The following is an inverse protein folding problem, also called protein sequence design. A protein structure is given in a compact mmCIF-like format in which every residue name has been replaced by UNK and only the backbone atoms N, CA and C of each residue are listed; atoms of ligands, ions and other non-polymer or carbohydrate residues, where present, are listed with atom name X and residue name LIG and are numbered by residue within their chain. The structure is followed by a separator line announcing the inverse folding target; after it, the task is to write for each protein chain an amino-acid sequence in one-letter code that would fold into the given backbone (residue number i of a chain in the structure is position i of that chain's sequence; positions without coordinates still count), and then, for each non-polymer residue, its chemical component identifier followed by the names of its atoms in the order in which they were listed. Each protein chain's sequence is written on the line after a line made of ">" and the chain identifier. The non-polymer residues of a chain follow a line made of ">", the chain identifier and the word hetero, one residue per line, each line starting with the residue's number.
data_IF_603813907859
#
_entry.id   IF_603813907859
#
_cell.length_a   1.000
_cell.length_b   1.000
_cell.length_c   1.000
_cell.angle_alpha   90.00
_cell.angle_beta   90.00
_cell.angle_gamma   90.00
#
_symmetry.space_group_name_H-M   'P 1'
#
loop_
_entity.id
_entity.type
_entity.pdbx_description
1 polymer ?
#
# COMPACT_ATOMS: atom_id res chain seq x y z
N UNK A 1 15.03 16.33 23.16
CA UNK A 1 15.82 15.46 22.45
C UNK A 1 14.41 14.40 21.78
N UNK A 2 13.77 13.82 20.59
CA UNK A 2 13.32 13.16 20.48
C UNK A 2 13.92 11.10 19.64
N UNK A 3 12.93 10.74 20.44
CA UNK A 3 13.40 9.13 20.38
C UNK A 3 12.24 8.39 18.70
N UNK A 4 13.23 8.64 17.87
CA UNK A 4 12.53 7.44 17.02
C UNK A 4 12.68 5.97 17.05
N UNK A 5 11.08 5.36 17.16
CA UNK A 5 10.87 3.93 17.11
C UNK A 5 10.07 3.04 16.41
N UNK A 6 11.04 2.08 16.46
CA UNK A 6 10.53 0.60 15.59
C UNK A 6 9.57 -0.07 16.92
N UNK A 7 8.30 -0.13 17.35
CA UNK A 7 7.90 -0.36 17.91
C UNK A 7 8.38 -0.39 19.61
N UNK A 8 9.39 -1.09 20.32
CA UNK A 8 9.62 -0.66 21.63
C UNK A 8 11.43 -0.14 21.51
N UNK A 9 12.09 -0.30 20.03
CA UNK A 9 13.18 -0.35 19.59
C UNK A 9 13.46 0.64 19.15
N UNK A 10 14.45 1.94 19.57
CA UNK A 10 14.90 3.07 19.47
C UNK A 10 15.55 2.97 18.19
N UNK A 11 15.93 3.56 16.73
CA UNK A 11 16.13 3.18 16.09
C UNK A 11 17.12 4.70 15.71
N UNK A 12 16.55 5.56 16.32
CA UNK A 12 17.09 7.19 16.15
C UNK A 12 16.85 7.60 16.69
N UNK A 13 18.18 8.36 17.67
CA UNK A 13 17.65 10.07 18.54
C UNK A 13 17.87 10.90 17.69
N UNK A 14 17.04 12.04 17.94
CA UNK A 14 17.55 13.17 17.32
C UNK A 14 16.99 14.51 17.77
N UNK A 15 17.69 15.92 17.85
CA UNK A 15 17.01 17.01 18.28
C UNK A 15 17.19 18.19 17.38
N UNK A 16 16.68 18.50 16.37
CA UNK A 16 16.42 19.51 15.34
C UNK A 16 17.33 20.80 16.28
N UNK A 17 16.96 21.34 17.19
CA UNK A 17 18.02 22.52 17.52
C UNK A 17 19.22 22.19 18.01
N UNK A 18 19.37 21.19 18.99
CA UNK A 18 21.03 20.97 18.90
C UNK A 18 21.68 20.29 17.91
N UNK A 19 21.07 20.22 16.61
CA UNK A 19 21.69 19.61 15.52
C UNK A 19 22.33 18.43 15.66
N UNK A 20 21.67 17.32 16.81
CA UNK A 20 22.32 15.75 16.95
C UNK A 20 21.00 15.01 16.52
N UNK A 21 22.10 14.09 15.98
CA UNK A 21 21.23 12.69 15.40
C UNK A 21 22.16 11.70 15.94
N UNK A 22 21.85 10.86 16.06
CA UNK A 22 22.42 9.21 17.15
C UNK A 22 21.73 7.71 16.03
N UNK A 23 22.37 7.80 15.15
CA UNK A 23 21.96 6.30 14.74
C UNK A 23 21.71 5.16 15.15
N UNK A 24 20.96 4.74 15.79
CA UNK A 24 21.28 2.98 16.75
C UNK A 24 21.36 2.03 16.52
N UNK A 25 20.03 2.37 15.08
CA UNK A 25 19.87 0.53 14.23
C UNK A 25 19.32 0.84 12.83
N UNK A 26 21.14 1.10 12.65
CA UNK A 26 20.70 1.66 11.17
C UNK A 26 19.87 0.24 9.63
N UNK A 27 20.00 -0.84 9.91
CA UNK A 27 19.27 -1.82 9.81
C UNK A 27 17.66 -1.90 9.74
N UNK A 28 17.52 -0.95 10.79
CA UNK A 28 15.68 -1.01 11.20
C UNK A 28 15.21 0.52 10.82
N UNK A 29 15.76 1.38 10.10
CA UNK A 29 15.55 2.98 9.98
C UNK A 29 14.87 2.53 8.80
N UNK A 30 13.02 3.87 8.74
CA UNK A 30 12.67 3.79 7.57
C UNK A 30 13.51 3.67 6.13
N UNK A 31 13.28 2.90 4.92
CA UNK A 31 13.80 2.34 3.85
C UNK A 31 14.86 3.63 3.57
N UNK A 32 13.43 5.00 3.31
CA UNK A 32 14.09 6.39 2.88
C UNK A 32 15.44 6.88 3.57
N UNK A 33 15.25 6.05 4.99
CA UNK A 33 16.60 6.80 5.77
C UNK A 33 17.65 6.06 5.89
N UNK A 34 17.49 4.73 5.13
CA UNK A 34 18.83 3.95 5.00
C UNK A 34 20.07 4.59 4.84
N UNK A 35 21.57 4.52 4.84
CA UNK A 35 22.34 5.06 4.66
C UNK A 35 22.89 6.39 3.90
N UNK A 36 21.78 7.32 4.33
CA UNK A 36 21.68 8.31 3.56
C UNK A 36 21.34 9.64 4.96
N UNK A 37 20.69 9.02 5.87
CA UNK A 37 21.24 9.75 7.54
C UNK A 37 22.96 9.78 7.90
N UNK A 38 23.26 10.32 8.39
CA UNK A 38 24.77 10.90 8.71
C UNK A 38 24.84 10.65 10.44
N UNK A 39 25.29 9.83 11.54
CA UNK A 39 25.54 10.25 12.83
C UNK A 39 26.55 11.00 12.83
N UNK A 40 25.64 12.47 14.16
CA UNK A 40 26.85 13.37 14.09
C UNK A 40 27.50 13.73 15.30
N UNK A 41 27.05 12.16 16.11
CA UNK A 41 27.93 11.74 17.42
C UNK A 41 29.12 11.04 17.13
N UNK A 42 29.18 10.27 15.75
CA UNK A 42 30.36 10.06 15.03
C UNK A 42 31.44 10.79 14.28
N UNK A 43 30.53 11.45 13.75
CA UNK A 43 31.07 11.91 12.60
C UNK A 43 31.83 13.71 12.97
N UNK A 44 32.96 13.60 12.31
CA UNK A 44 34.01 15.04 12.91
C UNK A 44 33.81 15.19 11.09
N UNK A 45 33.67 16.18 10.49
CA UNK A 45 33.71 16.59 9.33
C UNK A 45 33.94 18.16 9.24
N UNK A 46 34.48 18.89 8.57
CA UNK A 46 34.60 20.24 8.08
C UNK A 46 33.47 21.28 8.09
N UNK A 47 32.50 20.35 7.09
CA UNK A 47 31.12 20.55 6.67
C UNK A 47 29.83 20.23 7.38
N UNK A 48 29.81 20.26 8.85
CA UNK A 48 28.77 19.89 9.50
C UNK A 48 27.52 20.64 9.37
N UNK A 49 27.19 21.83 9.16
CA UNK A 49 26.59 22.52 8.50
C UNK A 49 25.91 21.56 7.22
N UNK A 50 26.34 21.41 6.06
CA UNK A 50 25.70 20.87 5.26
C UNK A 50 25.20 19.69 5.77
N UNK A 51 26.07 18.71 6.77
CA UNK A 51 25.23 17.32 7.29
C UNK A 51 23.84 17.73 8.10
N UNK A 52 23.89 18.61 8.58
CA UNK A 52 22.68 18.75 9.60
C UNK A 52 21.42 19.38 8.66
N UNK A 53 22.10 20.40 7.90
CA UNK A 53 20.58 20.37 6.96
C UNK A 53 20.19 19.38 5.77
N UNK A 54 21.20 18.91 5.49
CA UNK A 54 20.69 17.30 4.61
C UNK A 54 20.01 16.13 5.62
N UNK A 55 20.46 15.92 7.36
CA UNK A 55 19.76 15.14 7.72
C UNK A 55 18.48 15.89 8.15
N UNK A 56 18.35 16.72 8.33
CA UNK A 56 16.63 17.90 8.96
C UNK A 56 15.89 17.45 7.40
N UNK A 57 16.59 17.75 6.19
CA UNK A 57 15.75 17.54 4.79
C UNK A 57 15.07 15.80 4.95
N UNK A 58 15.97 14.81 5.00
CA UNK A 58 15.62 13.79 5.06
C UNK A 58 14.53 13.29 5.89
N UNK A 59 14.44 13.55 7.15
CA UNK A 59 13.65 13.58 8.43
C UNK A 59 12.21 14.40 7.70
N UNK A 60 12.60 15.50 7.48
CA UNK A 60 11.78 16.23 6.88
C UNK A 60 10.27 15.28 5.60
N UNK A 61 11.43 14.95 4.78
CA UNK A 61 10.34 14.23 3.53
C UNK A 61 9.81 12.89 4.37
N UNK A 62 10.46 11.95 4.98
CA UNK A 62 10.01 10.87 5.63
C UNK A 62 8.62 11.28 6.22
N UNK A 63 8.38 12.82 7.33
CA UNK A 63 7.32 12.93 7.68
C UNK A 63 6.55 13.45 6.93
N UNK A 64 6.71 14.37 5.23
CA UNK A 64 5.83 14.57 4.62
C UNK A 64 5.35 13.63 3.82
N UNK A 65 5.79 12.49 3.21
CA UNK A 65 5.36 11.29 2.40
C UNK A 65 4.40 10.88 3.71
N UNK A 66 4.33 10.70 5.11
CA UNK A 66 3.93 10.31 6.04
C UNK A 66 2.54 10.67 6.21
N UNK A 67 2.68 12.10 6.14
CA UNK A 67 1.23 13.06 6.57
C UNK A 67 0.25 13.24 5.80
N UNK A 68 -1.32 13.61 6.13
CA UNK A 68 -2.07 14.00 6.09
C UNK A 68 -1.93 15.09 4.42
N UNK A 69 -2.35 14.17 3.26
CA UNK A 69 -2.03 15.61 2.31
C UNK A 69 -3.38 16.77 2.29
N UNK A 70 -2.65 17.83 2.07
CA UNK A 70 -4.20 18.96 2.58
C UNK A 70 -4.84 18.87 1.19
N UNK A 71 -4.47 18.17 0.19
CA UNK A 71 -5.63 18.42 -1.46
C UNK A 71 -6.08 17.05 -0.96
N UNK A 72 -6.74 16.12 0.38
CA UNK A 72 -7.55 15.22 0.89
C UNK A 72 -9.03 15.89 0.98
N UNK A 73 -10.02 15.48 0.89
CA UNK A 73 -11.00 16.22 1.22
C UNK A 73 -10.98 16.17 2.55
N UNK A 74 -11.46 17.25 3.31
CA UNK A 74 -11.77 17.45 4.72
C UNK A 74 -10.21 17.52 5.31
N UNK A 75 -9.51 17.74 4.79
CA UNK A 75 -7.94 17.54 5.46
C UNK A 75 -8.01 18.90 6.30
N UNK A 76 -8.40 19.95 5.40
CA UNK A 76 -8.57 21.79 5.76
C UNK A 76 -9.42 21.95 7.61
N UNK A 77 -10.24 20.87 7.71
CA UNK A 77 -10.73 20.84 9.02
C UNK A 77 -9.89 20.31 9.85
N UNK A 78 -9.28 19.36 9.70
CA UNK A 78 -8.47 18.60 10.68
C UNK A 78 -7.26 19.66 11.19
N UNK A 79 -6.68 20.08 9.79
CA UNK A 79 -5.59 20.91 10.33
C UNK A 79 -5.98 22.45 11.01
N UNK A 80 -7.18 23.05 10.94
CA UNK A 80 -7.58 23.96 11.69
C UNK A 80 -7.72 23.32 12.93
N UNK A 81 -8.68 22.31 13.36
CA UNK A 81 -8.77 22.20 14.43
C UNK A 81 -7.90 21.74 15.42
N UNK A 82 -6.71 21.16 14.67
CA UNK A 82 -5.36 21.17 15.19
C UNK A 82 -4.27 22.21 15.25
N UNK A 83 -4.72 23.30 15.14
CA UNK A 83 -4.19 25.11 14.61
C UNK A 83 -2.69 24.45 14.37
N UNK A 84 -2.83 23.83 12.83
CA UNK A 84 -1.69 23.40 11.96
C UNK A 84 -2.00 24.27 10.94
N UNK A 85 -1.05 24.99 10.26
CA UNK A 85 -0.92 25.90 8.81
C UNK A 85 -1.33 24.80 7.79
N UNK A 86 -1.84 25.55 7.01
CA UNK A 86 -2.28 24.68 5.92
C UNK A 86 -1.53 25.00 4.46
N UNK A 87 -0.43 24.57 4.69
CA UNK A 87 1.36 24.86 3.98
C UNK A 87 2.16 23.30 3.91
N UNK A 88 2.44 23.61 3.00
CA UNK A 88 3.50 21.97 2.54
C UNK A 88 4.93 22.20 3.36
N UNK A 89 4.61 23.34 3.91
CA UNK A 89 6.22 23.46 4.77
C UNK A 89 6.91 22.19 5.69
N UNK A 90 7.92 22.56 6.07
CA UNK A 90 8.64 21.37 7.38
C UNK A 90 7.67 21.45 8.87
N UNK A 91 7.88 23.11 9.45
CA UNK A 91 7.25 23.63 10.90
C UNK A 91 6.09 22.62 10.86
N UNK A 92 4.84 23.03 9.45
CA UNK A 92 3.44 22.11 9.92
C UNK A 92 3.75 20.89 9.58
N UNK A 93 4.55 20.41 8.95
CA UNK A 93 5.07 18.56 8.90
C UNK A 93 5.28 18.12 10.08
N UNK A 94 6.02 19.02 10.66
CA UNK A 94 6.98 18.20 11.91
C UNK A 94 5.64 18.84 13.46
N UNK A 95 5.40 19.42 13.28
CA UNK A 95 4.05 19.94 14.31
C UNK A 95 3.09 18.90 14.12
N UNK A 96 2.48 18.52 12.83
CA UNK A 96 1.24 17.60 12.76
C UNK A 96 1.75 16.03 13.13
N UNK A 97 3.30 15.70 13.10
CA UNK A 97 3.99 14.36 13.02
C UNK A 97 3.98 14.41 15.19
N UNK A 98 4.38 15.26 15.29
CA UNK A 98 4.49 15.38 17.30
C UNK A 98 2.53 15.33 17.94
N UNK A 99 2.20 15.90 17.28
CA UNK A 99 0.79 16.20 17.47
C UNK A 99 0.17 14.37 17.76
N UNK A 100 0.67 13.88 16.83
CA UNK A 100 -0.02 12.65 16.79
C UNK A 100 1.44 11.28 17.32
N UNK A 101 2.10 11.74 17.34
CA UNK A 101 3.55 10.93 17.15
C UNK A 101 3.96 10.26 16.02
N UNK A 102 3.70 10.53 15.14
CA UNK A 102 4.20 10.22 13.68
C UNK A 102 3.20 8.78 13.51
N UNK A 103 2.24 8.27 14.45
CA UNK A 103 1.40 6.76 14.18
C UNK A 103 0.87 7.12 12.93
N UNK A 104 1.36 5.49 12.02
CA UNK A 104 0.28 5.56 11.20
C UNK A 104 -0.12 4.16 11.20
N UNK A 105 -1.14 3.53 10.27
CA UNK A 105 -1.72 2.38 9.71
C UNK A 105 -0.48 1.36 9.15
N UNK A 106 -0.14 1.82 8.73
CA UNK A 106 0.87 1.20 7.24
C UNK A 106 2.17 0.28 8.05
N UNK A 107 2.84 1.32 9.09
CA UNK A 107 3.69 0.70 9.68
C UNK A 107 3.78 1.20 11.12
N UNK A 108 4.87 0.57 11.80
CA UNK A 108 5.11 0.35 13.38
C UNK A 108 6.38 1.27 13.53
N UNK A 109 6.38 2.61 13.10
CA UNK A 109 7.04 3.58 13.22
C UNK A 109 6.55 4.87 13.97
N UNK A 110 7.60 5.17 14.80
CA UNK A 110 6.29 6.41 16.06
C UNK A 110 7.57 7.13 16.76
N UNK A 111 7.28 8.45 16.98
CA UNK A 111 8.13 9.17 17.82
C UNK A 111 7.65 9.78 19.03
N UNK A 112 8.53 10.03 20.30
CA UNK A 112 8.40 10.08 21.31
C UNK A 112 9.37 10.97 21.86
N UNK A 113 8.99 12.01 23.09
CA UNK A 113 10.13 12.50 23.68
C UNK A 113 10.51 11.80 24.87
N UNK A 114 9.43 10.64 25.32
CA UNK A 114 10.15 9.82 26.63
C UNK A 114 11.05 8.43 25.95
N UNK A 115 12.05 8.10 26.69
CA UNK A 115 12.16 7.07 26.18
C UNK A 115 11.94 5.69 26.90
N UNK A 116 10.77 6.06 28.14
CA UNK A 116 10.42 5.20 28.54
C UNK A 116 8.93 4.47 28.06
N UNK A 117 8.36 5.14 26.96
CA UNK A 117 7.20 5.08 26.61
C UNK A 117 7.37 3.99 25.94
N UNK A 118 6.37 2.83 25.72
CA UNK A 118 6.19 1.63 24.90
C UNK A 118 5.33 1.54 24.00
N UNK A 119 5.55 0.37 23.04
CA UNK A 119 4.81 0.37 21.82
C UNK A 119 3.32 -0.12 22.18
N UNK A 120 3.37 -0.55 23.00
CA UNK A 120 1.56 -1.17 23.52
C UNK A 120 0.87 0.09 24.25
N UNK A 121 1.33 0.72 24.70
CA UNK A 121 0.93 2.26 24.82
C UNK A 121 0.07 3.40 24.12
N UNK A 122 0.86 2.94 22.71
CA UNK A 122 0.81 3.78 22.06
C UNK A 122 0.07 3.23 20.39
N UNK A 123 0.31 2.11 19.97
CA UNK A 123 -0.14 1.92 18.64
C UNK A 123 -1.33 1.55 18.28
N UNK A 124 -1.55 1.96 17.39
CA UNK A 124 -3.11 2.42 16.96
C UNK A 124 -3.93 1.17 16.66
N UNK A 125 -3.09 -0.18 16.56
CA UNK A 125 -3.59 -1.65 16.51
C UNK A 125 -4.78 -1.73 17.67
N UNK A 126 -4.10 -1.66 18.73
CA UNK A 126 -4.68 -1.99 20.56
C UNK A 126 -5.53 -0.99 21.04
N UNK A 127 -5.39 0.13 20.52
CA UNK A 127 -5.32 2.11 21.07
C UNK A 127 -6.31 2.22 20.60
N UNK A 128 -7.79 2.84 21.29
CA UNK A 128 -8.45 3.75 20.83
C UNK A 128 -8.15 5.13 20.12
N UNK A 129 -8.72 4.42 19.34
CA UNK A 129 -8.85 5.54 18.04
C UNK A 129 -9.32 7.13 18.22
N UNK A 130 -9.08 8.13 18.10
CA UNK A 130 -9.58 9.46 18.09
C UNK A 130 -11.05 10.04 17.35
N UNK A 131 -12.31 9.22 18.21
CA UNK A 131 -13.41 9.74 17.14
C UNK A 131 -13.86 10.79 16.93
N UNK A 132 -13.46 11.56 17.20
CA UNK A 132 -13.78 13.52 16.95
C UNK A 132 -12.99 13.36 15.16
N UNK A 133 -12.01 13.21 15.67
CA UNK A 133 -11.24 13.25 14.39
C UNK A 133 -11.49 12.09 12.88
N UNK A 134 -12.37 10.96 13.48
CA UNK A 134 -12.88 10.12 12.55
C UNK A 134 -13.84 10.80 11.79
N UNK A 135 -14.56 11.55 12.29
CA UNK A 135 -16.12 12.26 12.21
C UNK A 135 -15.96 13.68 11.32
N UNK A 136 -14.69 14.43 11.48
CA UNK A 136 -14.00 15.29 10.49
C UNK A 136 -13.48 14.59 9.40
N UNK A 137 -12.64 13.86 9.41
CA UNK A 137 -11.81 13.05 8.57
C UNK A 137 -12.81 12.86 7.74
N UNK A 138 -13.83 11.44 7.53
CA UNK A 138 -15.02 10.62 6.87
C UNK A 138 -15.96 12.10 6.55
N UNK A 139 -16.84 12.83 7.31
CA UNK A 139 -17.74 13.71 6.85
C UNK A 139 -17.37 14.98 7.19
N UNK A 140 -16.21 15.48 7.31
CA UNK A 140 -16.27 17.22 7.09
C UNK A 140 -16.54 18.34 8.22
N UNK A 141 -17.29 17.00 9.28
CA UNK A 141 -17.27 17.92 10.30
C UNK A 141 -16.50 19.21 10.98
N UNK A 142 -17.19 19.87 11.64
CA UNK A 142 -16.53 21.26 12.44
C UNK A 142 -16.40 21.17 13.94
N UNK A 143 -16.10 19.97 13.99
CA UNK A 143 -16.07 19.59 16.04
C UNK A 143 -14.35 19.90 16.52
N UNK A 144 -14.52 20.63 18.18
CA UNK A 144 -13.52 20.20 18.59
C UNK A 144 -12.53 19.48 19.21
N UNK A 145 -11.49 19.51 18.71
CA UNK A 145 -10.52 17.73 19.39
C UNK A 145 -10.18 18.26 20.72
N UNK A 146 -10.28 17.28 21.25
CA UNK A 146 -10.36 17.69 23.06
C UNK A 146 -9.09 16.16 23.33
N UNK A 147 -8.02 15.93 24.61
CA UNK A 147 -7.19 15.04 24.67
C UNK A 147 -6.56 14.78 23.75
N UNK A 148 -5.82 13.16 24.27
CA UNK A 148 -4.46 13.25 23.68
C UNK A 148 -4.91 12.54 21.96
N UNK A 149 -4.20 13.25 20.83
CA UNK A 149 -4.54 12.98 19.63
C UNK A 149 -3.82 11.75 19.50
N UNK A 150 -4.40 10.44 19.43
CA UNK A 150 -3.69 8.68 18.78
C UNK A 150 -4.69 8.72 17.30
N UNK A 151 -4.37 8.70 16.44
CA UNK A 151 -5.72 8.89 15.20
C UNK A 151 -4.59 9.21 14.13
N UNK A 152 -4.76 7.88 13.21
CA UNK A 152 -4.43 7.99 11.69
C UNK A 152 -4.68 8.88 11.39
N UNK A 153 -5.52 9.24 11.21
CA UNK A 153 -6.41 10.64 10.41
C UNK A 153 -5.63 11.56 10.26
N UNK A 154 -4.43 12.04 10.61
CA UNK A 154 -3.29 12.84 10.42
C UNK A 154 -2.55 12.01 9.75
N UNK A 155 -2.00 11.01 9.64
CA UNK A 155 -0.92 10.66 8.82
C UNK A 155 -2.49 9.58 7.34
N UNK A 156 -1.49 9.35 6.44
CA UNK A 156 -2.01 8.59 5.28
C UNK A 156 -2.09 9.27 3.98
N UNK A 157 -1.79 8.97 3.09
CA UNK A 157 -2.04 9.54 1.75
C UNK A 157 -3.30 9.19 1.06
N UNK A 158 -3.55 9.86 -0.31
CA UNK A 158 -4.65 9.75 -1.35
C UNK A 158 -5.67 11.23 -1.24
N UNK A 159 -6.63 11.43 -1.76
CA UNK A 159 -7.35 12.27 -1.98
C UNK A 159 -8.86 12.94 -1.70
N UNK A 160 -9.23 11.45 -0.95
CA UNK A 160 -10.89 10.80 -0.97
C UNK A 160 -11.06 11.11 0.54
N UNK A 161 -12.40 11.77 1.01
CA UNK A 161 -12.59 11.30 2.74
C UNK A 161 -12.41 9.78 2.99
N UNK A 162 -11.82 9.90 4.14
CA UNK A 162 -11.44 8.50 4.78
C UNK A 162 -11.19 8.85 6.49
N UNK A 163 -11.78 7.46 6.99
CA UNK A 163 -11.50 6.89 8.46
C UNK A 163 -11.13 5.84 8.44
N UNK A 164 -9.95 5.40 9.65
CA UNK A 164 -10.24 4.65 10.06
C UNK A 164 -10.73 3.97 11.52
N UNK A 165 -12.21 2.81 11.62
CA UNK A 165 -12.90 2.05 12.51
C UNK A 165 -12.55 1.05 13.23
N UNK A 166 -12.85 0.56 14.24
CA UNK A 166 -12.73 -0.37 14.94
C UNK A 166 -13.49 -0.90 14.85
N UNK A 167 -14.03 -2.17 14.17
CA UNK A 167 -15.10 -3.13 14.33
C UNK A 167 -14.46 -4.40 14.85
N UNK A 168 -15.49 -4.75 15.63
CA UNK A 168 -15.22 -6.23 16.30
C UNK A 168 -13.32 -6.69 16.41
N UNK A 169 -12.50 -5.98 17.33
CA UNK A 169 -11.43 -6.04 17.48
C UNK A 169 -10.17 -5.18 16.39
N UNK A 170 -10.99 -5.13 14.86
CA UNK A 170 -10.06 -5.10 14.19
C UNK A 170 -9.98 -3.70 13.50
N UNK A 171 -9.12 -3.18 12.67
CA UNK A 171 -9.04 -1.81 12.20
C UNK A 171 -9.17 -1.99 10.45
N UNK A 172 -10.82 -0.98 10.65
CA UNK A 172 -11.35 -1.14 8.99
C UNK A 172 -10.89 0.25 8.56
N UNK A 173 -10.74 0.40 7.17
CA UNK A 173 -10.54 1.83 6.53
C UNK A 173 -12.28 1.77 5.89
N UNK A 174 -13.11 3.28 6.04
CA UNK A 174 -13.53 3.51 5.43
C UNK A 174 -13.53 4.57 4.42
N UNK A 175 -13.40 4.50 2.78
CA UNK A 175 -13.44 6.04 1.97
C UNK A 175 -14.82 5.56 1.94
N UNK A 176 -14.84 7.18 1.32
CA UNK A 176 -16.43 7.87 0.83
C UNK A 176 -16.31 8.50 -0.42
N UNK A 177 -17.48 8.35 -1.22
CA UNK A 177 -17.61 8.71 -2.26
C UNK A 177 -17.35 10.30 -2.19
N UNK A 178 -16.61 11.14 -3.96
CA UNK A 178 -16.78 12.05 -3.55
C UNK A 178 -18.43 12.45 -4.02
N UNK A 179 -18.83 13.81 -4.02
CA UNK A 179 -19.99 14.27 -4.38
C UNK A 179 -20.65 13.64 -5.93
N UNK A 180 -21.51 12.93 -5.74
CA UNK A 180 -21.57 11.96 -7.31
C UNK A 180 -21.29 11.17 -7.56
N UNK A 181 -20.23 10.75 -6.90
CA UNK A 181 -19.04 9.97 -7.62
C UNK A 181 -19.67 8.52 -7.48
N UNK A 182 -18.67 7.48 -7.84
CA UNK A 182 -18.95 6.07 -7.81
C UNK A 182 -17.27 5.64 -7.50
N UNK A 183 -16.73 5.82 -6.53
CA UNK A 183 -15.07 5.69 -6.25
C UNK A 183 -15.60 4.06 -5.14
N UNK A 184 -16.50 4.28 -4.54
CA UNK A 184 -16.68 2.58 -3.72
C UNK A 184 -17.22 1.66 -4.26
N UNK A 185 -18.00 2.34 -5.62
CA UNK A 185 -18.71 0.80 -6.49
C UNK A 185 -17.65 0.39 -7.44
N UNK A 186 -16.85 1.55 -7.86
CA UNK A 186 -15.70 0.71 -8.62
C UNK A 186 -14.82 0.08 -7.52
N UNK A 187 -14.65 0.27 -6.52
CA UNK A 187 -14.03 -0.51 -5.31
C UNK A 187 -13.95 -1.72 -5.10
N UNK A 188 -15.50 -1.97 -4.73
CA UNK A 188 -15.85 -3.19 -4.60
C UNK A 188 -16.10 -4.05 -5.70
N UNK A 189 -16.38 -3.65 -7.14
CA UNK A 189 -16.82 -4.13 -8.17
C UNK A 189 -14.82 -4.68 -8.74
N UNK A 190 -13.94 -3.86 -8.72
CA UNK A 190 -12.60 -4.87 -8.64
C UNK A 190 -12.54 -5.20 -8.02
N UNK A 191 -12.27 -5.67 -5.98
CA UNK A 191 -12.21 -6.73 -5.06
C UNK A 191 -13.25 -7.95 -5.91
N UNK A 192 -14.38 -7.51 -5.81
CA UNK A 192 -15.21 -8.69 -6.97
C UNK A 192 -14.69 -9.52 -7.80
N UNK A 193 -14.27 -8.69 -8.65
CA UNK A 193 -13.85 -9.36 -9.96
C UNK A 193 -12.58 -9.99 -9.48
N UNK A 194 -11.35 -9.68 -8.30
CA UNK A 194 -10.39 -10.28 -8.36
C UNK A 194 -10.51 -11.24 -7.55
N UNK A 195 -11.65 -11.43 -6.51
CA UNK A 195 -12.03 -12.79 -5.68
C UNK A 195 -12.15 -13.63 -6.75
N UNK A 196 -12.10 -13.65 -8.22
CA UNK A 196 -12.37 -14.70 -9.33
C UNK A 196 -11.14 -15.03 -10.17
N UNK A 197 -10.19 -14.21 -9.28
CA UNK A 197 -8.68 -14.74 -9.60
C UNK A 197 -8.21 -15.82 -8.18
N UNK A 198 -6.67 -16.10 -8.47
CA UNK A 198 -5.54 -16.16 -7.94
C UNK A 198 -4.86 -15.29 -7.47
N UNK A 199 -5.65 -13.38 -7.10
CA UNK A 199 -4.40 -12.45 -6.91
C UNK A 199 -5.07 -12.31 -5.13
N UNK A 200 -3.83 -12.39 -4.65
CA UNK A 200 -4.24 -11.39 -2.94
C UNK A 200 -4.68 -9.84 -3.37
N UNK A 201 -5.71 -9.51 -2.75
CA UNK A 201 -6.26 -8.67 -2.69
C UNK A 201 -6.71 -7.95 -1.66
N UNK A 202 -7.09 -6.80 -1.13
CA UNK A 202 -7.68 -6.26 0.00
C UNK A 202 -9.26 -6.36 -0.93
N UNK A 203 -9.94 -6.47 0.56
CA UNK A 203 -11.93 -7.29 0.27
C UNK A 203 -12.25 -6.36 0.48
N UNK A 204 -13.16 -5.46 -0.27
CA UNK A 204 -14.01 -3.97 0.06
C UNK A 204 -15.81 -4.18 0.27
N UNK A 205 -16.02 -3.69 0.92
CA UNK A 205 -17.89 -4.67 1.10
C UNK A 205 -18.49 -3.03 0.83
N UNK A 206 -19.34 -2.52 0.16
CA UNK A 206 -20.08 -1.53 0.49
C UNK A 206 -20.89 -1.24 1.40
N UNK A 207 -21.39 0.20 2.04
CA UNK A 207 -21.83 -0.02 2.79
C UNK A 207 -22.55 1.88 3.04
N UNK A 208 -23.11 2.03 3.62
CA UNK A 208 -23.57 3.54 4.10
C UNK A 208 -23.08 3.94 5.73
N UNK A 209 -22.95 5.08 5.64
CA UNK A 209 -22.76 5.69 7.06
C UNK A 209 -23.46 7.06 6.79
N UNK A 210 -23.84 7.58 7.91
CA UNK A 210 -24.35 8.62 7.77
C UNK A 210 -25.44 8.68 6.26
N UNK A 211 -25.10 10.23 5.90
CA UNK A 211 -25.70 10.38 4.74
C UNK A 211 -24.35 9.62 3.63
N UNK A 212 -23.56 9.47 3.71
CA UNK A 212 -22.44 8.92 2.60
C UNK A 212 -22.52 7.48 2.49
N UNK A 213 -22.67 7.19 0.97
CA UNK A 213 -22.10 5.99 0.05
C UNK A 213 -20.41 5.74 0.94
N UNK A 214 -19.79 4.59 1.37
CA UNK A 214 -18.74 4.28 1.87
C UNK A 214 -18.38 3.07 1.50
N UNK A 215 -17.04 2.83 0.58
CA UNK A 215 -16.72 1.07 1.18
C UNK A 215 -15.37 1.03 2.20
N UNK A 216 -15.84 0.02 2.79
CA UNK A 216 -14.28 -0.07 3.72
C UNK A 216 -14.02 -1.77 3.76
N UNK A 217 -12.68 -1.38 3.80
CA UNK A 217 -11.71 -2.57 3.82
C UNK A 217 -10.72 -2.77 5.42
N UNK A 218 -10.57 -4.17 5.64
CA UNK A 218 -10.10 -4.71 6.69
C UNK A 218 -9.11 -3.98 6.92
N UNK A 219 -8.03 -3.60 7.94
CA UNK A 219 -6.73 -3.35 7.63
C UNK A 219 -5.64 -4.65 7.00
N UNK A 220 -4.82 -4.50 6.17
CA UNK A 220 -3.86 -5.67 5.60
C UNK A 220 -2.49 -5.33 6.11
N UNK A 221 -2.33 -4.81 6.95
CA UNK A 221 -1.10 -4.95 7.67
C UNK A 221 -1.14 -6.09 8.69
N UNK A 222 0.00 -6.80 9.36
CA UNK A 222 0.13 -8.06 10.16
C UNK A 222 0.82 -7.08 11.51
N UNK A 223 0.59 -7.72 12.36
CA UNK A 223 1.66 -7.85 14.03
C UNK A 223 2.73 -8.01 13.42
N UNK A 224 3.83 -7.14 13.98
CA UNK A 224 5.49 -7.09 13.38
C UNK A 224 5.63 -6.60 12.42
N UNK A 225 4.72 -6.15 10.94
CA UNK A 225 5.05 -5.61 9.72
C UNK A 225 4.71 -4.14 9.30
N UNK A 226 5.46 -3.90 8.35
CA UNK A 226 5.40 -2.32 7.70
C UNK A 226 5.28 -2.28 6.05
N UNK A 227 4.44 -1.70 5.73
CA UNK A 227 4.03 -1.64 3.94
C UNK A 227 5.02 -0.34 4.07
N UNK A 228 6.13 -0.74 2.77
CA UNK A 228 6.89 0.26 1.93
C UNK A 228 6.47 0.27 0.82
N UNK A 229 5.98 1.19 0.75
CA UNK A 229 5.46 1.68 -0.98
C UNK A 229 6.61 1.66 -1.75
N UNK A 230 6.37 1.62 -3.26
CA UNK A 230 7.07 1.26 -4.16
C UNK A 230 8.53 2.57 -4.49
N UNK A 231 7.26 3.93 -4.05
CA UNK A 231 8.05 4.97 -4.21
C UNK A 231 9.67 5.22 -3.50
N UNK A 232 9.38 4.28 -2.01
CA UNK A 232 10.48 4.41 -1.09
C UNK A 232 11.43 3.66 -1.58
N UNK A 233 10.79 2.12 -2.22
CA UNK A 233 11.95 1.16 -2.96
C UNK A 233 12.30 1.60 -4.34
N UNK A 234 11.72 2.79 -4.66
CA UNK A 234 12.54 3.52 -6.29
C UNK A 234 13.78 4.27 -5.55
N UNK A 235 13.24 4.85 -4.67
CA UNK A 235 14.17 6.10 -3.83
C UNK A 235 15.34 5.18 -3.18
N UNK A 236 15.14 3.99 -2.75
CA UNK A 236 16.30 3.52 -2.16
C UNK A 236 17.14 2.72 -3.18
N UNK A 237 16.75 2.07 -4.07
CA UNK A 237 17.22 1.42 -5.24
C UNK A 237 18.16 2.34 -5.87
N UNK A 238 17.83 3.30 -6.72
CA UNK A 238 18.35 4.77 -7.24
C UNK A 238 19.80 5.18 -6.36
N UNK A 239 19.55 5.62 -4.92
CA UNK A 239 20.79 5.73 -4.12
C UNK A 239 21.70 4.22 -4.12
N UNK A 240 21.43 3.31 -4.37
CA UNK A 240 22.06 2.22 -4.36
C UNK A 240 22.70 1.60 -5.49
N UNK A 241 22.23 2.61 -6.64
CA UNK A 241 22.52 2.06 -7.71
C UNK A 241 22.26 1.01 -8.57
N UNK A 242 20.99 0.58 -8.51
CA UNK A 242 19.79 -0.62 -8.65
C UNK A 242 19.00 -0.15 -9.89
N UNK A 243 18.86 -1.10 -10.39
CA UNK A 243 17.31 -0.78 -10.96
C UNK A 243 15.87 -0.94 -10.25
N UNK A 244 15.44 -0.41 -10.43
CA UNK A 244 13.79 -0.33 -8.95
C UNK A 244 13.26 -1.15 -9.91
N UNK A 245 12.58 -1.72 -10.91
CA UNK A 245 12.22 -2.65 -11.53
C UNK A 245 12.87 -3.99 -11.26
N UNK A 246 13.80 -4.13 -11.66
CA UNK A 246 14.33 -5.25 -11.34
C UNK A 246 14.59 -6.22 -9.96
N UNK A 247 14.84 -4.95 -8.72
CA UNK A 247 14.73 -5.00 -7.45
C UNK A 247 13.19 -5.31 -7.02
N UNK A 248 12.05 -4.81 -7.80
CA UNK A 248 10.67 -5.37 -7.38
C UNK A 248 10.49 -6.65 -7.54
N UNK A 249 11.05 -6.48 -8.56
CA UNK A 249 10.63 -8.84 -9.51
C UNK A 249 11.54 -9.78 -8.34
N UNK A 250 13.00 -8.94 -8.19
CA UNK A 250 13.64 -9.71 -6.78
C UNK A 250 13.07 -10.22 -5.92
N UNK A 251 12.63 -9.42 -5.42
CA UNK A 251 11.63 -9.37 -4.01
C UNK A 251 10.48 -10.72 -4.16
N UNK A 252 9.63 -9.83 -5.64
CA UNK A 252 8.16 -10.86 -5.45
C UNK A 252 7.93 -10.41 -7.46
N UNK A 253 8.62 -11.50 -7.60
CA UNK A 253 7.77 -11.26 -9.33
C UNK A 253 6.58 -11.93 -9.35
N UNK A 254 5.74 -12.69 -8.94
CA UNK A 254 4.82 -13.34 -8.87
C UNK A 254 3.74 -11.82 -9.10
N UNK A 255 3.82 -12.05 -7.93
CA UNK A 255 2.83 -10.30 -7.60
C UNK A 255 3.41 -9.55 -8.71
N UNK A 256 4.18 -8.73 -8.73
CA UNK A 256 4.53 -8.03 -9.82
C UNK A 256 3.93 -7.76 -11.21
N UNK A 257 3.86 -9.37 -11.80
CA UNK A 257 2.88 -10.00 -13.08
C UNK A 257 2.06 -9.83 -12.62
N UNK A 258 1.31 -10.40 -11.29
CA UNK A 258 0.11 -10.38 -11.12
C UNK A 258 -0.62 -8.87 -11.28
N UNK A 259 0.09 -8.09 -10.78
CA UNK A 259 -0.28 -6.46 -10.40
C UNK A 259 -0.48 -6.20 -11.93
N UNK A 260 0.00 -6.56 -12.85
CA UNK A 260 -0.55 -5.77 -14.33
C UNK A 260 -1.16 -6.77 -15.16
N UNK A 261 -1.22 -7.81 -15.04
CA UNK A 261 -2.82 -8.52 -15.60
C UNK A 261 -3.75 -8.24 -14.93
N UNK A 262 -4.42 -8.01 -13.84
CA UNK A 262 -4.92 -7.57 -13.16
C UNK A 262 -5.18 -5.79 -13.46
N UNK A 263 -4.85 -5.20 -13.59
CA UNK A 263 -4.80 -3.61 -13.54
C UNK A 263 -5.08 -3.86 -15.47
N UNK A 264 -4.87 -4.40 -16.28
CA UNK A 264 -5.20 -4.35 -17.54
C UNK A 264 -6.50 -5.02 -17.74
N UNK A 265 -7.25 -6.07 -16.79
CA UNK A 265 -8.45 -6.63 -17.07
C UNK A 265 -9.67 -6.00 -16.17
N UNK A 266 -9.15 -5.02 -14.92
CA UNK A 266 -9.94 -3.80 -15.24
C UNK A 266 -9.77 -2.35 -15.54
N UNK A 267 -9.47 -1.99 -16.53
CA UNK A 267 -8.81 -0.83 -16.87
C UNK A 267 -7.97 0.17 -15.89
N UNK A 268 -7.45 -0.21 -15.21
CA UNK A 268 -7.33 0.76 -13.39
C UNK A 268 -6.08 1.99 -14.18
N UNK A 269 -6.57 3.51 -14.29
CA UNK A 269 -5.69 4.25 -15.25
C UNK A 269 -4.56 4.70 -13.90
N UNK A 270 -4.91 4.29 -12.90
CA UNK A 270 -4.13 4.78 -11.63
C UNK A 270 -3.04 3.97 -10.65
N UNK A 271 -2.10 2.77 -11.07
CA UNK A 271 -1.70 2.10 -10.19
C UNK A 271 0.05 2.86 -10.14
N UNK A 272 -0.28 4.22 -9.57
CA UNK A 272 0.84 5.22 -8.94
C UNK A 272 1.73 4.23 -7.95
N UNK A 273 2.98 4.61 -7.63
CA UNK A 273 3.97 3.65 -6.97
C UNK A 273 3.90 3.42 -5.35
N UNK A 274 2.61 4.74 -4.74
CA UNK A 274 2.02 4.74 -3.48
C UNK A 274 0.75 3.47 -3.22
N UNK A 275 -0.03 2.91 -4.74
CA UNK A 275 -1.33 2.02 -4.73
C UNK A 275 -0.15 0.60 -4.99
N UNK A 276 1.06 0.24 -4.29
CA UNK A 276 1.38 -0.92 -4.57
C UNK A 276 2.84 -0.71 -3.95
N UNK A 277 3.73 -2.19 -3.23
CA UNK A 277 4.24 -2.36 -2.39
C UNK A 277 4.98 -3.23 -2.31
N UNK A 278 5.24 -3.40 -0.94
CA UNK A 278 5.68 -4.60 -0.14
C UNK A 278 6.17 -4.18 1.73
N UNK A 279 5.79 -5.61 1.67
CA UNK A 279 6.01 -6.16 3.63
C UNK A 279 7.31 -5.67 3.72
N UNK A 280 7.70 -5.00 4.90
CA UNK A 280 8.73 -4.91 5.49
C UNK A 280 8.56 -6.28 6.99
N UNK A 281 9.72 -7.27 7.10
CA UNK A 281 9.35 -7.71 8.68
C UNK A 281 10.62 -6.60 9.27
N UNK A 282 9.81 -6.08 10.17
CA UNK A 282 10.19 -5.25 10.96
C UNK A 282 11.24 -5.27 12.07
N UNK A 283 11.54 -7.02 12.47
CA UNK A 283 12.56 -7.73 13.20
C UNK A 283 13.47 -7.65 12.38
N UNK A 284 13.57 -7.93 10.95
CA UNK A 284 15.05 -7.85 10.25
C UNK A 284 15.19 -6.52 9.46
N UNK A 285 14.48 -5.53 9.39
CA UNK A 285 14.38 -4.53 8.57
C UNK A 285 14.19 -4.88 6.93
N UNK A 286 14.46 -6.56 6.18
CA UNK A 286 14.34 -6.62 4.86
C UNK A 286 12.77 -6.57 4.46
N UNK A 287 12.60 -6.23 3.07
CA UNK A 287 11.48 -6.53 2.44
C UNK A 287 11.10 -8.05 2.20
N UNK A 288 9.82 -8.14 1.77
CA UNK A 288 10.03 -10.18 1.86
C UNK A 288 8.91 -10.17 0.77
N UNK A 289 8.14 -9.65 0.36
CA UNK A 289 7.34 -9.59 -0.34
C UNK A 289 6.18 -8.50 -0.80
N UNK A 290 5.65 -8.85 -2.37
CA UNK A 290 4.38 -7.93 -1.95
C UNK A 290 3.07 -7.53 -1.28
N UNK A 291 2.79 -6.34 -1.05
CA UNK A 291 1.35 -6.43 -0.05
C UNK A 291 0.22 -6.72 -1.27
N UNK A 292 -1.04 -7.30 -0.78
CA UNK A 292 -2.37 -7.62 -1.40
C UNK A 292 -2.30 -6.13 -2.08
N UNK A 293 -3.23 -6.23 -3.52
CA UNK A 293 -3.53 -4.98 -4.22
C UNK A 293 -4.65 -4.31 -3.45
N UNK A 294 -4.57 -2.85 -3.65
CA UNK A 294 -5.75 -1.97 -3.14
C UNK A 294 -5.35 -0.81 -3.89
N UNK A 295 -6.55 -0.33 -3.61
CA UNK A 295 -7.12 1.35 -4.43
C UNK A 295 -7.26 1.14 -5.77
N UNK A 296 -8.63 0.51 -5.72
CA UNK A 296 -8.86 0.31 -7.35
C UNK A 296 -10.40 1.19 -7.82
N UNK A 297 -10.30 2.54 -7.02
CA UNK A 297 -11.27 3.64 -6.81
C UNK A 297 -11.57 4.16 -8.51
N UNK A 298 -10.09 4.12 -9.29
CA UNK A 298 -9.68 4.29 -10.88
C UNK A 298 -9.99 3.65 -11.48
N UNK A 299 -10.18 1.98 -11.10
CA UNK A 299 -10.88 0.83 -12.25
C UNK A 299 -11.82 1.08 -12.67
N UNK A 300 -12.10 1.05 -13.96
CA UNK A 300 -12.77 0.98 -15.48
C UNK A 300 -12.52 2.36 -15.56
N UNK A 301 -11.55 2.77 -15.76
CA UNK A 301 -11.80 4.48 -16.07
C UNK A 301 -11.95 4.55 -18.17
N UNK A 302 -12.81 5.76 -18.17
CA UNK A 302 -13.23 5.98 -19.42
C UNK A 302 -12.61 5.62 -20.75
N UNK A 303 -11.50 6.78 -20.22
CA UNK A 303 -10.12 6.76 -20.99
C UNK A 303 -9.72 5.47 -21.42
N UNK A 304 -9.11 4.70 -20.06
CA UNK A 304 -8.50 3.34 -20.52
C UNK A 304 -9.39 2.09 -21.02
N UNK A 305 -10.95 2.21 -20.71
CA UNK A 305 -11.91 1.61 -21.62
C UNK A 305 -11.74 1.67 -23.11
N UNK A 306 -11.63 2.99 -23.32
CA UNK A 306 -11.84 3.27 -24.72
C UNK A 306 -10.59 2.96 -25.45
N UNK A 307 -10.06 2.86 -25.13
CA UNK A 307 -8.42 2.50 -25.68
C UNK A 307 -7.93 0.99 -25.75
N UNK A 308 -7.82 0.73 -27.48
CA UNK A 308 -8.13 -0.73 -26.72
C UNK A 308 -6.42 -1.60 -26.21
N UNK A 309 -5.29 -0.24 -26.69
CA UNK A 309 -4.33 -0.87 -25.52
C UNK A 309 -4.45 -0.54 -24.30
N UNK A 310 -5.51 0.33 -23.58
CA UNK A 310 -5.34 0.23 -22.16
C UNK A 310 -4.43 1.17 -21.67
N UNK A 311 -4.19 2.32 -22.50
CA UNK A 311 -3.10 3.26 -22.15
C UNK A 311 -1.85 2.78 -21.57
N UNK A 312 -1.08 3.77 -21.11
CA UNK A 312 0.34 3.37 -20.38
C UNK A 312 0.01 2.44 -19.38
N UNK A 313 1.14 1.29 -19.19
CA UNK A 313 1.53 0.85 -18.22
C UNK A 313 2.39 1.51 -16.90
N UNK A 314 2.21 1.59 -16.07
CA UNK A 314 2.91 2.14 -15.00
C UNK A 314 4.29 1.03 -13.96
N UNK A 315 3.95 0.09 -14.30
CA UNK A 315 4.93 -0.97 -13.72
C UNK A 315 5.93 -1.45 -14.67
N UNK A 316 5.36 -1.30 -16.20
CA UNK A 316 6.29 -1.34 -17.43
C UNK A 316 6.75 -0.42 -18.06
N UNK A 317 7.78 1.00 -17.93
CA UNK A 317 7.39 2.04 -18.68
C UNK A 317 8.38 2.06 -20.01
N UNK A 318 7.22 2.91 -21.04
CA UNK A 318 7.02 2.14 -22.54
C UNK A 318 6.44 1.06 -22.99
N UNK A 319 5.25 0.88 -22.40
CA UNK A 319 4.53 -0.31 -22.39
C UNK A 319 3.06 0.27 -22.10
N UNK A 320 2.05 -0.08 -23.54
CA UNK A 320 0.93 0.11 -23.20
C UNK A 320 0.32 -1.21 -22.28
N UNK A 321 -0.72 -0.89 -21.00
CA UNK A 321 -1.24 -2.00 -20.10
C UNK A 321 -1.42 -3.31 -21.62
N UNK A 322 -1.75 -3.63 -22.25
CA UNK A 322 -2.01 -4.29 -22.87
C UNK A 322 -0.72 -4.79 -23.77
N UNK A 323 0.30 -4.26 -23.71
CA UNK A 323 1.39 -4.93 -24.17
C UNK A 323 2.14 -5.91 -23.08
N UNK A 324 2.22 -4.57 -21.65
CA UNK A 324 2.52 -5.35 -20.07
C UNK A 324 1.53 -6.50 -19.85
N UNK A 325 0.47 -6.65 -20.09
CA UNK A 325 0.10 -7.93 -20.09
C UNK A 325 0.06 -9.01 -20.36
N UNK A 326 0.04 -9.18 -21.90
CA UNK A 326 0.60 -10.39 -22.81
C UNK A 326 1.44 -10.62 -22.31
N UNK A 327 2.97 -9.97 -22.16
CA UNK A 327 4.09 -10.22 -21.50
C UNK A 327 3.89 -10.60 -19.75
N UNK A 328 2.81 -10.55 -19.63
CA UNK A 328 3.05 -10.19 -18.27
C UNK A 328 2.18 -12.07 -17.88
N UNK A 329 1.73 -12.22 -18.50
CA UNK A 329 0.39 -13.09 -18.75
C UNK A 329 1.41 -14.82 -18.44
N UNK A 330 2.51 -14.78 -19.11
CA UNK A 330 3.51 -15.86 -20.06
C UNK A 330 4.02 -15.98 -18.14
N UNK A 331 4.36 -15.03 -17.18
CA UNK A 331 5.33 -14.87 -16.37
C UNK A 331 4.73 -15.15 -14.79
N UNK A 332 3.48 -15.42 -14.68
CA UNK A 332 3.02 -15.72 -13.46
C UNK A 332 1.58 -16.73 -14.09
N UNK A 333 1.85 -17.27 -12.46
CA UNK A 333 0.63 -18.36 -12.35
C UNK A 333 -0.59 -17.56 -12.04
N UNK A 334 -1.29 -16.60 -13.12
CA UNK A 334 -2.74 -16.63 -13.00
C UNK A 334 -4.13 -17.44 -13.42
N UNK A 335 -4.30 -17.60 -12.30
CA UNK A 335 -5.72 -18.99 -12.36
C UNK A 335 -7.11 -17.95 -12.40
N UNK A 336 -7.99 -18.16 -13.43
CA UNK A 336 -9.69 -17.96 -13.09
C UNK A 336 -9.55 -19.47 -11.69
N UNK A 337 -10.14 -18.52 -10.91
CA UNK A 337 -11.02 -19.54 -9.64
C UNK A 337 -12.18 -19.96 -9.38
N UNK A 338 -13.02 -19.28 -9.89
CA UNK A 338 -14.25 -18.98 -10.50
C UNK A 338 -15.08 -18.40 -11.81
N UNK A 339 -16.32 -18.48 -12.21
CA UNK A 339 -16.37 -17.00 -13.69
C UNK A 339 -16.50 -15.99 -12.90
N UNK A 340 -16.18 -14.73 -13.79
CA UNK A 340 -16.81 -13.57 -13.10
C UNK A 340 -18.21 -13.96 -13.68
N UNK A 341 -19.14 -13.27 -12.91
CA UNK A 341 -20.59 -12.97 -13.30
C UNK A 341 -21.11 -11.45 -14.41
N UNK A 342 -21.31 -11.92 -15.18
CA UNK A 342 -22.00 -10.01 -15.90
C UNK A 342 -22.56 -9.50 -14.93
N UNK A 343 -23.60 -9.40 -13.57
CA UNK A 343 -24.16 -9.57 -12.52
C UNK A 343 -23.36 -8.17 -11.77
N UNK A 344 -22.08 -8.51 -11.62
CA UNK A 344 -21.18 -7.91 -10.82
C UNK A 344 -20.88 -6.25 -11.20
N UNK A 345 -20.82 -6.32 -12.28
CA UNK A 345 -20.81 -5.11 -13.45
C UNK A 345 -22.42 -4.40 -13.17
N UNK A 346 -21.89 -3.06 -12.71
CA UNK A 346 -23.05 -2.23 -12.96
C UNK A 346 -23.25 -0.82 -14.07
N UNK A 347 -22.28 -1.52 -15.23
CA UNK A 347 -21.90 -1.07 -16.71
C UNK A 347 -21.82 -1.99 -17.41
N UNK A 348 -22.77 -1.94 -18.33
CA UNK A 348 -22.19 -3.01 -19.87
C UNK A 348 -21.09 -3.18 -20.41
N UNK A 349 -20.32 -1.51 -20.81
CA UNK A 349 -19.17 -1.59 -20.82
C UNK A 349 -18.10 -2.02 -20.33
N UNK A 350 -18.31 -2.01 -18.95
CA UNK A 350 -17.29 -2.25 -18.24
C UNK A 350 -17.38 -4.06 -18.45
N UNK A 351 -18.30 -4.90 -18.12
CA UNK A 351 -18.28 -6.52 -18.60
C UNK A 351 -17.78 -6.33 -20.00
N UNK A 352 -18.35 -6.06 -20.88
CA UNK A 352 -17.87 -6.22 -22.39
C UNK A 352 -16.23 -5.62 -22.44
N UNK A 353 -16.12 -4.70 -21.64
CA UNK A 353 -14.80 -4.19 -21.62
C UNK A 353 -13.60 -5.50 -20.91
N UNK A 354 -14.00 -6.08 -19.74
CA UNK A 354 -13.38 -6.96 -19.23
C UNK A 354 -13.17 -8.11 -19.87
N UNK A 355 -14.38 -8.67 -20.62
CA UNK A 355 -14.72 -9.92 -21.25
C UNK A 355 -13.46 -10.24 -22.40
N UNK A 356 -13.43 -8.98 -23.14
CA UNK A 356 -13.13 -8.83 -24.36
C UNK A 356 -11.15 -8.47 -23.73
N UNK A 357 -10.69 -8.06 -22.90
CA UNK A 357 -9.63 -8.18 -22.56
C UNK A 357 -9.01 -9.51 -21.81
N UNK A 358 -10.27 -10.07 -21.03
CA UNK A 358 -9.87 -11.77 -20.60
C UNK A 358 -9.81 -12.80 -21.61
N UNK A 359 -10.60 -12.59 -22.91
CA UNK A 359 -10.58 -13.14 -24.11
C UNK A 359 -9.08 -13.15 -24.71
N UNK A 360 -8.35 -11.96 -24.57
CA UNK A 360 -7.46 -11.87 -25.30
C UNK A 360 -6.00 -12.23 -24.50
N UNK A 361 -6.01 -12.51 -23.15
CA UNK A 361 -4.95 -12.85 -22.41
C UNK A 361 -5.19 -14.52 -22.09
N UNK A 362 -6.35 -15.24 -22.73
CA UNK A 362 -7.08 -16.76 -23.41
C UNK A 362 -7.07 -17.06 -21.72
N UNK A 363 -7.93 -16.25 -20.86
CA UNK A 363 -8.58 -16.72 -19.72
C UNK A 363 -9.97 -17.06 -19.90
N UNK A 364 -10.68 -16.61 -20.73
CA UNK A 364 -11.98 -16.54 -21.00
C UNK A 364 -12.16 -16.83 -22.80
N UNK A 365 -13.32 -17.66 -23.14
CA UNK A 365 -14.03 -17.66 -24.66
C UNK A 365 -14.92 -17.15 -24.57
N UNK A 366 -15.64 -16.63 -25.53
CA UNK A 366 -16.86 -16.09 -26.07
C UNK A 366 -17.48 -17.71 -26.69
N UNK A 367 -18.67 -17.92 -26.18
CA UNK A 367 -19.67 -19.15 -26.64
C UNK A 367 -20.89 -18.80 -27.01
N UNK A 368 -21.14 -19.92 -28.34
CA UNK A 368 -22.27 -19.61 -29.26
C UNK A 368 -23.80 -19.87 -28.15
N UNK A 369 -24.15 -18.93 -28.39
CA UNK A 369 -25.67 -18.80 -27.32
C UNK A 369 -26.49 -18.76 -28.57
N UNK A 370 -27.31 -20.13 -28.76
CA UNK A 370 -28.49 -19.88 -29.42
C UNK A 370 -29.51 -18.76 -29.35
N UNK A 371 -30.46 -18.92 -29.98
CA UNK A 371 -32.37 -18.35 -30.10
C UNK A 371 -32.81 -18.72 -28.60
N UNK A 372 -32.96 -19.57 -28.56
CA UNK A 372 -33.37 -20.65 -27.45
C UNK A 372 -32.93 -20.23 -26.10
N UNK A 373 -31.09 -19.61 -26.13
CA UNK A 373 -30.37 -19.87 -25.20
C UNK A 373 -31.21 -18.15 -24.32
N UNK A 374 -30.79 -17.33 -25.48
CA UNK A 374 -30.88 -15.90 -25.50
C UNK A 374 -32.37 -15.95 -24.96
N UNK A 375 -34.00 -16.82 -25.53
CA UNK A 375 -35.12 -16.42 -24.84
C UNK A 375 -35.34 -17.14 -23.76
N UNK A 376 -34.52 -18.05 -23.91
CA UNK A 376 -35.38 -19.21 -22.50
C UNK A 376 -34.40 -19.72 -21.36
N UNK A 377 -32.96 -19.26 -21.21
CA UNK A 377 -31.92 -19.64 -20.49
C UNK A 377 -31.79 -18.65 -19.76
N UNK A 378 -32.35 -17.78 -18.64
CA UNK A 378 -32.28 -16.49 -18.29
C UNK A 378 -31.01 -16.95 -17.14
N UNK A 379 -29.64 -16.41 -17.40
CA UNK A 379 -28.38 -17.11 -16.74
C UNK A 379 -27.51 -17.95 -17.38
N UNK A 380 -27.61 -17.88 -18.78
CA UNK A 380 -26.29 -18.24 -19.76
C UNK A 380 -25.63 -17.46 -19.79
N UNK A 381 -24.43 -17.18 -19.27
CA UNK A 381 -22.99 -16.34 -19.48
C UNK A 381 -22.88 -16.32 -21.29
N UNK A 382 -22.57 -15.40 -21.82
CA UNK A 382 -21.93 -15.40 -23.24
C UNK A 382 -20.38 -15.52 -23.41
N UNK A 383 -19.71 -15.48 -22.19
CA UNK A 383 -18.31 -15.46 -21.25
C UNK A 383 -17.93 -17.05 -20.74
N UNK A 384 -17.22 -18.00 -21.36
CA UNK A 384 -17.17 -18.86 -20.16
C UNK A 384 -15.37 -18.88 -19.92
N UNK A 385 -14.97 -19.30 -18.67
CA UNK A 385 -13.99 -19.59 -18.42
C UNK A 385 -13.14 -20.71 -19.45
N UNK A 386 -11.59 -20.71 -20.35
CA UNK A 386 -11.02 -21.31 -20.50
C UNK A 386 -10.94 -22.48 -19.51
N UNK A 387 -10.06 -22.29 -18.29
CA UNK A 387 -10.19 -23.40 -17.16
C UNK A 387 -10.90 -22.48 -16.06
N UNK A 388 -11.28 -23.57 -15.34
CA UNK A 388 -11.35 -23.37 -13.97
C UNK A 388 -10.11 -23.80 -12.97
N UNK A 389 -9.06 -23.15 -12.54
CA UNK A 389 -8.22 -23.99 -11.57
C UNK A 389 -8.35 -23.53 -10.09
N UNK A 390 -7.79 -24.88 -9.26
CA UNK A 390 -7.40 -24.61 -7.92
C UNK A 390 -6.95 -23.20 -7.42
N UNK A 391 -7.99 -22.52 -6.23
CA UNK A 391 -6.90 -21.44 -5.77
C UNK A 391 -6.15 -21.76 -4.85
N UNK A 392 -4.94 -20.73 -4.93
CA UNK A 392 -4.03 -20.96 -4.21
C UNK A 392 -3.48 -20.03 -3.64
N UNK A 393 -4.36 -18.94 -3.44
CA UNK A 393 -4.21 -17.69 -2.41
C UNK A 393 -3.14 -17.77 -1.00
N UNK A 394 -3.65 -19.05 -0.69
CA UNK A 394 -3.72 -19.36 1.04
C UNK A 394 -2.03 -19.68 0.91
N UNK A 395 -1.35 -20.21 -0.11
CA UNK A 395 0.30 -20.21 -0.43
C UNK A 395 0.89 -19.00 -0.21
N UNK A 396 0.18 -17.96 -0.56
CA UNK A 396 0.89 -17.06 -0.76
C UNK A 396 0.29 -16.08 0.61
N UNK A 397 -0.61 -16.33 1.72
CA UNK A 397 -0.61 -15.67 2.90
C UNK A 397 0.43 -16.62 3.69
N UNK A 398 0.25 -17.93 3.77
CA UNK A 398 0.81 -18.89 4.36
C UNK A 398 2.58 -18.24 4.37
N UNK A 399 3.29 -18.41 3.16
CA UNK A 399 4.30 -17.45 2.84
C UNK A 399 4.59 -16.58 3.40
N UNK A 400 3.84 -15.81 3.00
CA UNK A 400 3.98 -14.05 3.82
C UNK A 400 3.75 -13.96 5.17
N UNK A 401 2.87 -15.26 6.06
CA UNK A 401 3.10 -15.07 7.31
C UNK A 401 4.31 -15.40 7.95
N UNK A 402 4.65 -16.61 7.04
CA UNK A 402 5.74 -17.35 7.81
C UNK A 402 7.83 -16.87 7.52
N UNK A 403 7.35 -15.92 6.27
CA UNK A 403 8.73 -14.69 6.29
C UNK A 403 8.30 -13.43 6.91
N UNK A 404 7.20 -13.18 7.17
CA UNK A 404 6.83 -12.13 8.15
C UNK A 404 7.26 -12.35 10.27
N UNK A 405 7.20 -14.00 10.09
CA UNK A 405 7.18 -13.79 11.78
C UNK A 405 8.66 -14.26 11.15
N UNK A 406 9.25 -14.70 10.95
CA UNK A 406 10.78 -15.53 11.29
C UNK A 406 11.69 -13.85 11.84
N UNK A 407 12.27 -14.87 13.02
CA UNK A 407 13.28 -14.23 13.72
C UNK A 407 14.72 -14.06 13.08
N UNK A 408 15.32 -13.21 13.38
CA UNK A 408 16.95 -13.41 13.37
C UNK A 408 17.63 -14.19 13.66
N UNK A 409 17.03 -15.58 13.46
CA UNK A 409 18.44 -16.85 14.23
C UNK A 409 19.79 -16.14 13.95
N UNK A 410 20.93 -16.22 14.65
CA UNK A 410 21.77 -16.12 14.78
C UNK A 410 22.62 -16.73 13.80
N UNK A 411 22.03 -18.12 13.73
CA UNK A 411 22.62 -19.87 13.57
C UNK A 411 23.04 -20.15 11.79
N UNK A 412 22.30 -19.46 10.88
CA UNK A 412 22.71 -19.35 9.73
C UNK A 412 23.68 -18.53 9.24
N UNK A 413 24.97 -17.68 9.84
CA UNK A 413 25.86 -17.28 8.87
C UNK A 413 26.89 -18.22 8.52
N UNK A 414 26.90 -18.50 7.11
CA UNK A 414 28.10 -19.27 6.08
C UNK A 414 28.08 -20.50 6.35
N UNK A 415 27.35 -21.53 4.93
CA UNK A 415 27.90 -22.75 4.42
C UNK A 415 27.27 -22.89 3.23
N UNK A 416 28.09 -21.78 2.01
CA UNK A 416 27.52 -22.08 0.61
C UNK A 416 29.23 -22.61 0.01
N UNK A 417 29.84 -23.80 0.93
CA UNK A 417 30.90 -24.09 0.16
C UNK A 417 30.75 -25.03 -1.22
N UNK A 418 31.53 -24.04 -2.01
CA UNK A 418 31.58 -24.59 -3.54
C UNK A 418 32.28 -26.10 -3.18
N UNK A 419 32.32 -27.06 -4.42
CA UNK A 419 32.77 -28.13 -4.60
C UNK A 419 34.07 -27.78 -5.40
N UNK A 420 34.75 -27.96 -4.21
CA UNK A 420 36.28 -28.54 -5.16
C UNK A 420 36.60 -29.73 -6.02
N UNK A 421 36.93 -29.29 -6.84
CA UNK A 421 37.08 -30.64 -8.14
C UNK A 421 38.32 -31.25 -7.22
N UNK A 422 38.20 -32.48 -6.44
CA UNK A 422 39.26 -33.72 -6.58
C UNK A 422 39.38 -34.59 -7.34
N UNK A 423 40.43 -34.12 -8.59
CA UNK A 423 40.89 -35.43 -9.03
C UNK A 423 40.96 -36.67 -8.35
N UNK A 424 41.01 -37.74 -8.89
CA UNK A 424 41.74 -39.07 -8.67
C UNK A 424 41.10 -39.84 -9.71
N UNK A 425 42.63 -40.54 -10.58
CA UNK A 425 42.59 -41.22 -11.59
C UNK A 425 41.62 -41.08 -12.93
#
# INVERSE_FOLDING_TARGET
>A
MTFMKLEDITVLKFDLNEKHYEILRPDLLPLTLRGSLVDTTRTVKADMSSIWFNNQELISTFFYNRSLSVKRENAKYIMNQLHIRQNNDFESRYKAMMLCKALSVADNYWITDSETESWADVNLQDNPLHETLQQIALFGKSLPITGKIRSPEVTGQGAYAKAWYRENGSLYLYKADSPGGNECRREVLASDILDCFNVPHVKYTLGKKEDRVVCACQNMNFDNTSIVDSIELDIWASRNGKDFFSEAKRIDSEMFYKTIVADYLIANSDRHGGNWGFYMNNQMGSLVCMHPLFDHNNAFDEAFMKDPDGGICQLLPGKTQREAALYAISRCDFRCIKPVSRKLFFDEKMYITFMARACELGLYKQQRLSVFDRMFSSGKEAYVPVEIKEDNTVDFWSKAKFLLQRRNNPAHGCENGMPENQSTN
#
